data_IF_101061137696
#
_entry.id   IF_101061137696
#
_cell.length_a   1.000
_cell.length_b   1.000
_cell.length_c   1.000
_cell.angle_alpha   90.00
_cell.angle_beta   90.00
_cell.angle_gamma   90.00
#
_symmetry.space_group_name_H-M   'P 1'
#
loop_
_entity.id
_entity.type
_entity.pdbx_description
1 polymer ?
#
# COMPACT_ATOMS: atom_id res chain seq x y z
N UNK A 1 4.49 -5.98 3.46
CA UNK A 1 5.03 -5.03 1.98
C UNK A 1 4.53 -3.49 2.35
N UNK A 2 3.43 -3.04 2.75
CA UNK A 2 3.18 -1.71 3.35
C UNK A 2 4.32 -1.19 3.63
N UNK A 3 5.19 -1.77 4.91
CA UNK A 3 6.19 -1.23 5.60
C UNK A 3 6.98 -0.95 5.03
N UNK A 4 7.55 -1.90 3.75
CA UNK A 4 8.79 -1.53 2.80
C UNK A 4 8.56 -0.89 1.64
N UNK A 5 7.20 -0.25 1.25
CA UNK A 5 6.86 0.59 0.54
C UNK A 5 6.46 2.12 1.37
N UNK A 6 6.42 2.12 2.54
CA UNK A 6 6.49 3.44 3.05
C UNK A 6 7.81 4.08 3.82
N UNK A 7 9.20 2.88 4.11
CA UNK A 7 10.19 3.22 4.04
C UNK A 7 10.99 3.01 2.69
N UNK A 8 10.51 2.82 1.86
CA UNK A 8 10.83 2.98 0.35
C UNK A 8 10.59 4.53 -0.02
N UNK A 9 9.08 5.21 0.59
CA UNK A 9 8.98 6.57 0.56
C UNK A 9 9.78 7.81 1.06
N UNK A 10 10.00 7.22 2.48
CA UNK A 10 10.85 8.05 3.37
C UNK A 10 12.35 8.00 2.56
N UNK A 11 13.01 7.43 2.20
CA UNK A 11 14.43 6.81 2.18
C UNK A 11 14.52 7.18 0.33
N UNK A 12 13.85 6.84 -0.13
CA UNK A 12 14.59 7.57 -1.36
C UNK A 12 14.26 8.53 -1.66
N UNK A 13 15.78 9.14 -2.41
CA UNK A 13 16.43 9.78 -2.58
C UNK A 13 15.26 10.51 -3.64
N UNK A 14 15.16 9.86 -4.74
CA UNK A 14 14.31 10.00 -5.73
C UNK A 14 13.50 9.49 -5.81
N UNK A 15 12.26 10.52 -5.26
CA UNK A 15 10.69 9.34 -5.19
C UNK A 15 10.08 9.19 -6.39
N UNK A 16 10.47 10.05 -7.47
CA UNK A 16 9.70 9.99 -8.69
C UNK A 16 10.54 8.83 -9.66
N UNK A 17 11.86 8.29 -9.71
CA UNK A 17 12.36 7.28 -9.83
C UNK A 17 12.12 6.12 -8.86
N UNK A 18 11.22 6.47 -7.85
CA UNK A 18 11.07 4.66 -6.83
C UNK A 18 9.60 4.64 -7.29
N UNK A 19 8.79 5.87 -7.59
CA UNK A 19 7.65 5.54 -8.36
C UNK A 19 7.82 4.57 -9.95
N UNK A 20 8.64 5.84 -10.58
CA UNK A 20 8.59 4.75 -12.12
C UNK A 20 8.91 3.37 -12.18
N UNK A 21 10.30 3.16 -10.64
CA UNK A 21 9.92 1.65 -10.90
C UNK A 21 9.10 0.40 -10.12
N UNK A 22 8.37 1.15 -9.93
CA UNK A 22 7.12 0.44 -8.85
C UNK A 22 5.92 0.54 -9.81
N UNK A 23 5.72 1.57 -10.64
CA UNK A 23 5.18 1.16 -11.58
C UNK A 23 5.58 0.57 -13.20
N UNK A 24 6.27 0.51 -13.21
CA UNK A 24 6.81 -0.24 -14.66
C UNK A 24 6.37 -1.93 -13.76
N UNK A 25 7.13 -2.29 -12.50
CA UNK A 25 6.54 -3.33 -11.52
C UNK A 25 5.10 -3.73 -11.73
N UNK A 26 3.97 -2.92 -11.17
CA UNK A 26 2.94 -2.62 -11.64
C UNK A 26 1.89 -3.49 -12.77
N UNK A 27 2.93 -2.90 -13.55
CA UNK A 27 2.42 -3.30 -15.23
C UNK A 27 2.70 -4.48 -15.37
N UNK A 28 3.92 -4.81 -14.94
CA UNK A 28 4.72 -6.45 -14.90
C UNK A 28 3.80 -6.61 -14.48
N UNK A 29 3.56 -7.08 -13.59
CA UNK A 29 2.41 -7.89 -12.12
C UNK A 29 0.77 -7.80 -13.10
N UNK A 30 0.47 -6.93 -13.44
CA UNK A 30 -0.69 -6.89 -13.92
C UNK A 30 -0.79 -8.01 -15.33
N UNK A 31 -0.13 -7.66 -15.95
CA UNK A 31 0.43 -8.81 -17.35
C UNK A 31 -0.04 -10.34 -16.69
N UNK A 32 1.24 -10.26 -16.17
CA UNK A 32 1.27 -11.58 -15.30
C UNK A 32 0.09 -12.12 -14.27
N UNK A 33 -0.52 -11.35 -13.54
CA UNK A 33 -1.74 -11.72 -13.04
C UNK A 33 -2.69 -12.23 -13.86
N UNK A 34 -3.35 -11.21 -14.88
CA UNK A 34 -4.11 -11.33 -16.26
C UNK A 34 -3.48 -13.46 -16.89
N UNK A 35 -2.64 -12.83 -17.29
CA UNK A 35 -1.85 -14.54 -18.08
C UNK A 35 -2.65 -15.64 -16.72
N UNK A 36 -2.30 -15.51 -15.61
CA UNK A 36 -2.33 -16.43 -14.67
C UNK A 36 -3.61 -17.35 -14.28
N UNK A 37 -4.53 -16.08 -14.28
CA UNK A 37 -5.90 -16.50 -13.75
C UNK A 37 -6.94 -16.14 -14.99
N UNK A 38 -6.51 -15.94 -16.46
CA UNK A 38 -6.82 -15.66 -17.45
C UNK A 38 -8.36 -15.14 -17.57
N UNK A 39 -7.48 -13.73 -17.16
CA UNK A 39 -8.44 -12.64 -16.67
C UNK A 39 -7.56 -11.91 -18.08
N UNK A 40 -8.59 -10.90 -19.23
CA UNK A 40 -8.80 -10.59 -20.18
C UNK A 40 -7.62 -9.22 -19.28
N UNK A 41 -6.44 -9.76 -19.82
CA UNK A 41 -5.57 -7.99 -19.54
C UNK A 41 -5.84 -6.62 -20.00
N UNK A 42 -6.81 -6.53 -20.40
CA UNK A 42 -7.13 -5.13 -21.00
C UNK A 42 -8.39 -4.91 -19.78
N UNK A 43 -8.67 -5.67 -18.81
CA UNK A 43 -9.92 -5.39 -17.95
C UNK A 43 -9.00 -4.86 -16.61
N UNK A 44 -9.62 -3.42 -16.22
CA UNK A 44 -8.93 -3.10 -15.07
C UNK A 44 -9.99 -3.68 -13.76
N UNK A 45 -10.66 -4.65 -14.05
CA UNK A 45 -10.83 -5.59 -13.13
C UNK A 45 -10.31 -6.72 -12.55
N UNK A 46 -9.47 -6.44 -11.26
CA UNK A 46 -8.65 -7.63 -11.21
C UNK A 46 -7.18 -7.42 -11.09
N UNK A 47 -6.85 -5.97 -10.78
CA UNK A 47 -5.11 -5.22 -10.90
C UNK A 47 -4.81 -5.68 -9.85
N UNK A 48 -3.86 -6.01 -10.06
CA UNK A 48 -2.72 -6.70 -8.94
C UNK A 48 -2.34 -5.92 -7.98
N UNK A 49 -2.14 -5.95 -6.49
CA UNK A 49 -2.16 -5.40 -5.22
C UNK A 49 -0.60 -4.58 -5.83
N UNK A 50 0.21 -4.72 -6.92
CA UNK A 50 1.01 -3.39 -6.84
C UNK A 50 0.45 -2.71 -7.41
N UNK A 51 -0.45 -2.53 -8.22
CA UNK A 51 -0.84 -0.94 -8.77
C UNK A 51 -1.31 -0.09 -7.68
N UNK A 52 -2.23 -0.52 -6.65
CA UNK A 52 -2.44 0.46 -5.92
C UNK A 52 -1.61 1.02 -5.16
N UNK A 53 -0.36 0.03 -4.43
CA UNK A 53 0.93 0.13 -3.74
C UNK A 53 1.72 1.48 -4.97
N UNK A 54 2.12 1.49 -5.81
CA UNK A 54 2.41 2.07 -6.98
C UNK A 54 1.47 3.98 -6.62
N UNK A 55 0.33 3.88 -6.38
CA UNK A 55 -0.76 5.02 -6.90
C UNK A 55 0.04 5.33 -5.40
N UNK A 56 -0.06 4.77 -4.14
CA UNK A 56 0.08 5.21 -2.76
C UNK A 56 1.38 5.94 -2.79
N UNK A 57 2.71 5.95 -3.45
CA UNK A 57 3.47 6.75 -4.07
C UNK A 57 3.64 7.69 -4.57
N UNK A 58 2.63 7.42 -5.38
CA UNK A 58 2.34 9.03 -6.68
C UNK A 58 1.29 9.67 -5.39
N UNK A 59 0.39 9.78 -4.85
CA UNK A 59 -0.77 10.12 -3.89
C UNK A 59 -0.08 10.93 -3.27
N UNK A 60 1.50 10.09 -2.44
CA UNK A 60 2.42 10.68 -1.41
C UNK A 60 2.48 12.44 -1.89
N UNK A 61 3.38 12.04 -3.36
CA UNK A 61 4.20 13.10 -3.77
C UNK A 61 3.24 14.31 -3.88
N UNK A 62 2.08 14.30 -4.17
CA UNK A 62 1.52 14.88 -4.74
C UNK A 62 0.42 15.52 -3.51
N UNK A 63 0.15 14.76 -2.37
CA UNK A 63 0.02 15.67 -1.17
C UNK A 63 0.76 16.43 -0.59
N UNK A 64 2.02 16.34 -0.64
CA UNK A 64 3.22 16.88 -0.51
C UNK A 64 3.33 18.33 -0.89
N UNK A 65 3.34 18.15 -2.57
CA UNK A 65 3.35 19.32 -3.52
C UNK A 65 1.77 20.30 -3.44
N UNK A 66 0.99 20.05 -2.43
CA UNK A 66 -0.36 20.95 -2.79
C UNK A 66 -0.41 21.26 -1.30
N UNK A 67 -0.74 22.62 -1.21
CA UNK A 67 -0.84 23.16 0.30
C UNK A 67 -2.80 22.97 0.45
N UNK A 68 -3.46 23.25 -0.26
CA UNK A 68 -4.40 23.17 -0.54
C UNK A 68 -5.34 21.89 0.36
N UNK A 69 -6.00 22.31 1.51
CA UNK A 69 -6.65 20.91 2.19
C UNK A 69 -8.04 20.58 1.33
N UNK A 70 -8.55 21.02 0.68
CA UNK A 70 -9.93 20.78 -0.28
C UNK A 70 -8.92 19.73 -1.53
N UNK A 71 -8.18 20.56 -2.43
CA UNK A 71 -7.89 19.62 -3.35
C UNK A 71 -6.65 18.20 -2.70
N UNK A 72 -6.10 18.41 -1.70
CA UNK A 72 -5.62 17.03 -1.10
C UNK A 72 -6.79 16.32 -0.73
N UNK A 73 -7.85 16.16 -0.11
CA UNK A 73 -9.32 15.86 -0.01
C UNK A 73 -9.90 15.54 -1.66
N UNK A 74 -9.79 16.05 -2.64
CA UNK A 74 -10.76 15.76 -3.91
C UNK A 74 -9.46 14.75 -4.63
N UNK A 75 -7.99 14.74 -4.15
CA UNK A 75 -7.08 13.61 -4.69
C UNK A 75 -6.99 12.62 -4.39
N UNK A 76 -7.25 12.44 -2.77
CA UNK A 76 -7.56 11.12 -2.06
C UNK A 76 -8.95 10.22 -2.78
N UNK A 77 -10.04 11.02 -2.61
CA UNK A 77 -10.84 10.64 -3.20
C UNK A 77 -11.12 10.25 -4.68
N UNK A 78 -10.07 10.98 -5.86
CA UNK A 78 -10.21 10.55 -6.73
C UNK A 78 -8.88 9.13 -6.77
N UNK A 79 -7.73 9.38 -6.27
CA UNK A 79 -7.12 7.86 -6.41
C UNK A 79 -8.08 6.95 -5.64
N UNK A 80 -8.93 6.78 -4.61
CA UNK A 80 -9.77 5.81 -3.86
C UNK A 80 -10.52 5.25 -4.89
N UNK A 81 -11.26 6.30 -5.99
CA UNK A 81 -12.03 5.71 -6.61
C UNK A 81 -11.68 4.83 -8.15
N UNK A 82 -10.23 5.40 -8.31
CA UNK A 82 -9.21 4.87 -9.33
C UNK A 82 -8.76 3.23 -8.55
N UNK A 83 -8.25 3.38 -7.55
CA UNK A 83 -7.64 1.97 -7.26
C UNK A 83 -8.90 1.04 -6.89
N UNK A 84 -10.41 1.33 -6.49
CA UNK A 84 -11.37 0.41 -5.77
C UNK A 84 -11.72 -0.97 -6.76
N UNK A 85 -11.03 -0.89 -8.29
CA UNK A 85 -11.24 -2.39 -8.66
C UNK A 85 -9.85 -3.33 -8.26
N UNK A 86 -9.25 -2.78 -7.98
CA UNK A 86 -7.77 -3.45 -7.72
C UNK A 86 -8.20 -4.42 -6.44
N UNK A 87 -7.38 -5.76 -5.92
CA UNK A 87 -6.81 -5.85 -4.78
C UNK A 87 -6.52 -4.96 -3.87
N UNK A 88 -7.02 -4.95 -2.44
CA UNK A 88 -6.60 -4.34 -1.29
C UNK A 88 -6.89 -2.83 -1.59
N UNK A 89 -7.56 -2.54 -2.42
CA UNK A 89 -8.27 -0.96 -2.55
C UNK A 89 -7.35 -0.10 -2.50
N UNK A 90 -8.60 0.39 -1.50
CA UNK A 90 -8.17 2.02 -0.50
C UNK A 90 -6.98 1.58 0.37
N UNK A 91 -7.25 0.54 1.33
CA UNK A 91 -6.74 0.00 2.22
C UNK A 91 -4.51 0.08 1.62
N UNK A 92 -4.45 -0.60 0.38
CA UNK A 92 -3.31 -0.68 0.08
C UNK A 92 -2.62 0.91 -0.23
N UNK A 93 -3.66 1.65 -0.61
CA UNK A 93 -3.21 3.11 -1.22
C UNK A 93 -3.22 3.77 -0.07
N UNK A 94 -3.78 3.54 1.07
CA UNK A 94 -3.95 4.67 2.39
C UNK A 94 -2.57 4.12 3.23
N UNK A 95 -2.49 3.07 3.52
CA UNK A 95 -1.46 2.33 4.72
C UNK A 95 -0.07 2.58 4.86
N UNK A 96 0.57 2.62 3.23
CA UNK A 96 1.94 2.74 3.37
C UNK A 96 1.83 4.70 3.53
N UNK A 97 1.41 5.02 2.80
CA UNK A 97 1.45 7.31 3.55
C UNK A 97 1.18 6.91 4.40
N UNK A 98 0.26 6.61 5.69
CA UNK A 98 0.07 6.88 6.78
C UNK A 98 1.44 6.36 7.77
N UNK A 99 1.82 5.49 7.57
CA UNK A 99 2.85 4.42 8.32
C UNK A 99 4.02 5.65 7.62
N UNK A 100 4.18 5.79 6.68
CA UNK A 100 5.59 6.79 5.90
C UNK A 100 5.64 8.20 6.87
N UNK A 101 3.83 8.71 7.18
CA UNK A 101 4.28 9.76 7.77
C UNK A 101 4.41 9.77 9.30
N UNK A 102 4.20 8.36 9.96
CA UNK A 102 4.85 7.78 11.35
C UNK A 102 6.20 7.71 11.03
N UNK A 103 6.68 8.05 10.43
CA UNK A 103 8.31 7.63 10.22
C UNK A 103 9.31 8.46 11.47
N UNK A 104 9.67 7.69 12.38
CA UNK A 104 11.12 7.51 13.57
C UNK A 104 10.45 7.33 14.91
N UNK A 105 9.27 6.90 14.84
CA UNK A 105 8.06 6.17 15.78
C UNK A 105 7.69 5.25 15.31
N UNK A 106 8.84 4.28 15.77
CA UNK A 106 8.30 2.40 15.34
C UNK A 106 6.98 2.19 15.79
N UNK A 107 6.91 2.34 16.63
CA UNK A 107 5.36 1.87 18.01
C UNK A 107 4.21 3.03 17.15
N UNK A 108 4.26 4.32 16.72
CA UNK A 108 3.22 4.57 16.16
C UNK A 108 3.28 3.84 14.57
N UNK A 109 4.14 3.63 14.15
CA UNK A 109 4.57 2.76 12.94
C UNK A 109 4.03 1.53 12.98
N UNK A 110 4.28 0.58 13.96
CA UNK A 110 3.44 -0.47 13.93
C UNK A 110 1.76 -0.81 14.28
N UNK A 111 1.30 -0.03 15.40
CA UNK A 111 0.08 0.35 15.66
C UNK A 111 -0.81 1.28 14.40
N UNK A 112 -0.30 1.98 13.62
CA UNK A 112 -1.03 2.45 12.28
C UNK A 112 -1.15 1.23 11.40
N UNK A 113 0.08 0.16 10.96
CA UNK A 113 0.00 -0.88 10.57
C UNK A 113 -1.02 -2.17 11.13
N UNK A 114 -0.72 -2.57 12.12
CA UNK A 114 -2.07 -3.17 12.80
C UNK A 114 -3.47 -2.64 12.28
N UNK A 115 -3.74 -1.36 12.59
CA UNK A 115 -4.81 -0.60 12.71
C UNK A 115 -5.74 -0.63 11.15
N UNK A 116 -4.64 -0.03 10.22
CA UNK A 116 -4.92 -0.53 8.91
C UNK A 116 -5.40 -2.15 8.56
N UNK A 117 -4.89 -3.09 9.08
CA UNK A 117 -4.82 -4.53 8.37
C UNK A 117 -6.38 -5.12 9.76
N UNK A 118 -6.48 -4.49 10.46
CA UNK A 118 -7.77 -4.47 11.09
C UNK A 118 -8.72 -3.91 10.41
N UNK A 119 -8.71 -3.17 10.19
CA UNK A 119 -9.87 -2.29 8.93
C UNK A 119 -9.94 -2.83 7.87
N UNK A 120 -8.90 -3.48 7.34
CA UNK A 120 -9.21 -4.34 5.80
C UNK A 120 -10.11 -5.64 6.60
N UNK A 121 -9.48 -6.18 7.60
CA UNK A 121 -9.99 -7.54 8.15
C UNK A 121 -11.63 -7.50 8.01
N UNK A 122 -12.13 -6.08 8.66
CA UNK A 122 -13.44 -6.42 9.06
C UNK A 122 -13.92 -5.63 7.83
N UNK A 123 -13.92 -4.84 7.18
CA UNK A 123 -14.01 -4.84 5.51
C UNK A 123 -14.11 -6.18 4.57
N UNK A 124 -13.56 -7.27 4.96
CA UNK A 124 -14.05 -8.40 4.69
C UNK A 124 -15.03 -9.20 4.92
N UNK A 125 -14.73 -9.13 6.28
CA UNK A 125 -15.92 -10.27 7.14
C UNK A 125 -17.18 -9.34 7.17
N UNK A 126 -17.20 -7.40 6.71
CA UNK A 126 -18.84 -7.41 6.52
C UNK A 126 -19.07 -7.46 5.01
N UNK A 127 -18.32 -7.56 4.06
CA UNK A 127 -18.76 -7.29 2.86
C UNK A 127 -18.50 -8.80 1.96
N UNK A 128 -17.66 -9.04 2.74
CA UNK A 128 -17.37 -10.78 1.38
C UNK A 128 -17.81 -11.66 2.04
N UNK A 129 -16.87 -12.38 3.08
CA UNK A 129 -17.34 -13.45 4.05
C UNK A 129 -16.66 -13.65 5.24
N UNK A 130 -17.32 -13.71 6.29
CA UNK A 130 -16.42 -14.30 7.70
C UNK A 130 -14.98 -15.51 7.51
N UNK A 131 -15.00 -16.38 6.80
CA UNK A 131 -14.05 -17.52 6.83
C UNK A 131 -12.75 -16.45 5.86
N UNK A 132 -12.87 -15.36 4.69
CA UNK A 132 -11.75 -14.78 4.21
C UNK A 132 -11.54 -13.68 5.32
N UNK A 133 -12.19 -13.29 5.55
CA UNK A 133 -11.98 -12.06 6.79
C UNK A 133 -11.08 -12.92 7.73
N UNK A 134 -10.83 -13.81 8.25
CA UNK A 134 -10.39 -14.80 9.39
C UNK A 134 -9.08 -14.89 8.44
N UNK A 135 -8.73 -15.59 7.49
CA UNK A 135 -7.61 -15.88 6.99
C UNK A 135 -6.66 -14.56 6.60
N UNK A 136 -7.27 -13.32 6.57
CA UNK A 136 -6.31 -12.07 5.96
C UNK A 136 -6.33 -11.33 7.47
N UNK A 137 -6.24 -12.30 8.72
CA UNK A 137 -5.82 -12.25 10.22
C UNK A 137 -4.09 -12.50 9.88
N UNK A 138 -4.18 -13.44 9.16
CA UNK A 138 -2.41 -14.07 8.91
C UNK A 138 -1.70 -13.04 8.23
N UNK A 139 -2.09 -11.38 8.21
CA UNK A 139 -1.44 -10.13 7.29
C UNK A 139 -1.13 -9.70 9.17
N UNK A 140 -1.22 -10.25 10.17
CA UNK A 140 -0.55 -9.62 11.34
C UNK A 140 0.77 -10.20 11.29
N UNK A 141 1.47 -11.83 11.39
CA UNK A 141 2.01 -12.24 11.17
C UNK A 141 3.49 -11.30 10.86
N UNK A 142 3.39 -10.52 9.65
CA UNK A 142 4.53 -9.91 9.65
C UNK A 142 4.65 -8.41 10.73
N UNK A 143 3.58 -7.81 10.96
CA UNK A 143 3.52 -7.06 11.93
C UNK A 143 4.68 -8.03 13.29
N UNK A 144 3.90 -8.88 13.71
CA UNK A 144 5.12 -9.40 15.01
C UNK A 144 6.79 -9.11 14.45
N UNK A 145 7.18 -10.23 13.36
CA UNK A 145 8.55 -9.76 12.59
C UNK A 145 8.76 -8.76 12.69
N UNK A 146 8.16 -7.58 12.43
CA UNK A 146 8.93 -6.10 12.47
C UNK A 146 8.97 -5.62 13.81
N UNK A 147 8.67 -5.90 14.54
CA UNK A 147 8.83 -6.02 16.45
C UNK A 147 10.19 -6.42 16.89
N UNK A 148 10.74 -7.54 16.06
CA UNK A 148 12.32 -7.97 15.60
C UNK A 148 13.08 -7.29 15.10
N UNK A 149 12.44 -6.60 14.27
CA UNK A 149 13.37 -5.91 13.10
C UNK A 149 13.70 -4.73 13.62
N UNK A 150 14.94 -4.64 13.85
CA UNK A 150 16.15 -3.50 14.38
C UNK A 150 15.97 -2.01 13.71
N UNK A 151 15.79 -2.63 12.11
CA UNK A 151 16.12 -1.24 11.34
C UNK A 151 17.36 -0.45 10.79
N UNK A 152 18.21 -1.25 12.10
CA UNK A 152 19.69 -0.87 11.76
C UNK A 152 20.41 -1.27 10.66
N UNK A 153 20.52 -0.33 9.55
CA UNK A 153 21.47 -0.58 8.31
C UNK A 153 22.63 -1.49 8.93
N UNK A 154 22.20 -2.63 8.89
CA UNK A 154 24.42 -3.07 9.36
C UNK A 154 25.18 -1.90 8.54
N UNK A 155 25.93 -1.09 9.54
CA UNK A 155 27.20 -0.39 8.99
C UNK A 155 28.38 -1.44 8.93
N UNK A 156 28.08 -2.07 7.34
CA UNK A 156 28.94 -3.28 6.67
C UNK A 156 29.99 -1.91 6.32
N UNK A 157 31.44 -2.01 7.03
CA UNK A 157 32.40 -1.29 6.49
C UNK A 157 32.72 -1.48 5.18
#
# INVERSE_FOLDING_TARGET
MWFFIAEGIYHSRDRWRYFGRLAAFALISHFAFGFAFGTDPAAINGTSVMFPLAMSVLLYQLLDLVQSKLVQTLLVVAFCLICFPADFSFVALMAPIYISRRQGDRDAQLRTMTAWILIYVAVYVFLVDLRYGLVQLGLLMPVFALQWYSGERAQGG
#
